data_IF_556714655272
#
_entry.id   IF_556714655272
#
_cell.length_a   1.000
_cell.length_b   1.000
_cell.length_c   1.000
_cell.angle_alpha   90.00
_cell.angle_beta   90.00
_cell.angle_gamma   90.00
#
_symmetry.space_group_name_H-M   'P 1'
#
loop_
_entity.id
_entity.type
_entity.pdbx_description
1 polymer ?
#
# COMPACT_ATOMS: atom_id res chain seq x y z
N UNK A 1 7.19 -17.03 -25.92
CA UNK A 1 7.75 -16.18 -25.11
C UNK A 1 7.69 -16.71 -23.91
N UNK A 2 8.04 -17.70 -23.74
CA UNK A 2 8.57 -18.50 -22.46
C UNK A 2 8.25 -17.02 -21.04
N UNK A 3 7.06 -16.29 -21.12
CA UNK A 3 7.37 -15.30 -20.50
C UNK A 3 6.96 -15.70 -19.68
N UNK A 4 7.44 -15.17 -18.18
CA UNK A 4 7.35 -16.05 -16.88
C UNK A 4 6.41 -15.05 -16.19
N UNK A 5 6.17 -15.74 -14.88
CA UNK A 5 5.18 -14.15 -14.29
C UNK A 5 6.03 -13.31 -13.73
N UNK A 6 7.18 -13.68 -13.45
CA UNK A 6 8.05 -12.84 -13.06
C UNK A 6 8.71 -11.36 -14.22
N UNK A 7 8.29 -11.94 -15.31
CA UNK A 7 8.42 -10.97 -16.29
C UNK A 7 7.57 -10.12 -16.47
N UNK A 8 5.95 -10.83 -16.29
CA UNK A 8 4.77 -9.94 -16.25
C UNK A 8 4.36 -9.08 -15.02
N UNK A 9 5.32 -9.15 -13.82
CA UNK A 9 5.15 -8.38 -12.93
C UNK A 9 5.80 -7.10 -12.25
N UNK A 10 5.09 -6.04 -12.72
CA UNK A 10 5.56 -4.92 -12.10
C UNK A 10 5.17 -4.43 -10.84
N UNK A 11 6.34 -3.71 -10.24
CA UNK A 11 6.80 -3.55 -9.08
C UNK A 11 6.80 -1.60 -9.04
N UNK A 12 5.77 -1.58 -8.34
CA UNK A 12 5.82 -0.03 -7.78
C UNK A 12 5.97 0.48 -6.03
N UNK A 13 7.22 1.63 -6.30
CA UNK A 13 7.58 2.25 -5.09
C UNK A 13 7.57 3.07 -5.07
N UNK A 14 6.45 3.80 -4.38
CA UNK A 14 5.78 5.11 -4.45
C UNK A 14 6.10 5.89 -3.04
N UNK A 15 6.68 6.90 -2.76
CA UNK A 15 6.96 7.68 -1.65
C UNK A 15 6.20 8.55 -1.37
N UNK A 16 5.51 9.07 -0.37
CA UNK A 16 4.53 10.02 -0.08
C UNK A 16 4.46 10.26 1.26
N UNK A 17 4.13 11.91 1.47
CA UNK A 17 3.66 12.16 2.74
C UNK A 17 2.59 11.66 3.30
N UNK A 18 2.98 11.86 4.91
CA UNK A 18 1.99 11.33 5.66
C UNK A 18 0.59 11.25 5.15
N UNK A 19 0.47 12.76 5.29
CA UNK A 19 -1.23 12.83 4.58
C UNK A 19 -1.77 12.53 3.66
N UNK A 20 -0.87 12.41 2.71
CA UNK A 20 -1.41 11.73 0.83
C UNK A 20 -1.35 10.15 1.29
N UNK A 21 -0.51 9.50 2.49
CA UNK A 21 -0.59 8.27 2.41
C UNK A 21 -2.02 8.13 2.90
N UNK A 22 -2.61 8.79 3.88
CA UNK A 22 -3.96 8.67 4.57
C UNK A 22 -5.16 8.78 3.23
N UNK A 23 -4.94 9.85 2.81
CA UNK A 23 -6.27 10.31 1.66
C UNK A 23 -5.66 8.99 0.59
N UNK A 24 -4.54 8.67 0.66
CA UNK A 24 -4.72 7.24 -0.90
C UNK A 24 -4.89 6.24 -0.10
N UNK A 25 -5.11 5.43 1.19
CA UNK A 25 -5.95 4.82 1.52
C UNK A 25 -7.47 5.22 1.85
N UNK A 26 -8.17 5.79 2.18
CA UNK A 26 -9.20 6.12 1.89
C UNK A 26 -9.69 6.10 0.55
N UNK A 27 -9.32 6.20 -0.49
CA UNK A 27 -9.27 6.43 -1.77
C UNK A 27 -9.36 5.24 -2.07
N UNK A 28 -8.48 4.03 -1.89
CA UNK A 28 -8.26 2.69 -2.06
C UNK A 28 -9.61 2.03 -1.55
N UNK A 29 -9.78 2.48 -0.25
CA UNK A 29 -10.82 1.87 0.68
C UNK A 29 -11.97 2.28 -0.03
N UNK A 30 -12.49 3.38 -0.87
CA UNK A 30 -13.73 3.30 -1.21
C UNK A 30 -13.57 2.85 -2.44
N UNK A 31 -12.46 2.82 -3.11
CA UNK A 31 -12.48 1.88 -4.48
C UNK A 31 -12.70 0.33 -4.49
N UNK A 32 -12.37 -0.08 -3.33
CA UNK A 32 -12.87 -1.53 -2.85
C UNK A 32 -14.04 -1.80 -2.98
N UNK A 33 -14.67 -0.76 -1.81
CA UNK A 33 -16.01 -1.26 -1.37
C UNK A 33 -16.84 -0.24 -2.61
N UNK A 34 -16.68 0.22 -3.24
CA UNK A 34 -17.74 0.24 -4.96
C UNK A 34 -17.45 -0.73 -5.57
N UNK A 35 -16.04 -1.74 -5.96
CA UNK A 35 -16.31 -2.50 -6.24
C UNK A 35 -16.32 -2.87 -7.82
N UNK A 36 -16.02 -1.33 -8.59
CA UNK A 36 -16.25 -0.37 -9.15
C UNK A 36 -14.89 -1.47 -10.44
N UNK A 37 -13.99 -1.94 -9.96
CA UNK A 37 -13.04 -2.33 -10.54
C UNK A 37 -12.56 -4.05 -10.12
N UNK A 38 -13.22 -4.11 -10.18
CA UNK A 38 -13.03 -6.08 -9.43
C UNK A 38 -11.50 -6.61 -10.01
N UNK A 39 -10.88 -6.29 -11.11
CA UNK A 39 -9.83 -6.74 -11.97
C UNK A 39 -8.25 -6.55 -10.85
N UNK A 40 -8.68 -5.19 -10.02
CA UNK A 40 -7.67 -4.53 -9.21
C UNK A 40 -8.02 -4.75 -7.84
N UNK A 41 -9.29 -5.75 -7.45
CA UNK A 41 -9.35 -5.69 -5.95
C UNK A 41 -8.32 -5.84 -5.64
N UNK A 42 -7.90 -7.24 -5.87
CA UNK A 42 -6.19 -7.59 -5.82
C UNK A 42 -5.50 -7.00 -4.50
N UNK A 43 -4.82 -5.49 -6.22
CA UNK A 43 -4.13 -4.72 -5.93
C UNK A 43 -4.46 -3.73 -5.18
N UNK A 44 -5.66 -3.61 -4.94
CA UNK A 44 -5.95 -1.91 -3.69
C UNK A 44 -6.07 -2.98 -2.71
N UNK A 45 -6.45 -4.35 -2.45
CA UNK A 45 -5.58 -4.73 -1.06
C UNK A 45 -4.52 -4.92 -0.54
N UNK A 46 -4.04 -5.29 -1.25
CA UNK A 46 -1.95 -5.19 -0.67
C UNK A 46 -2.23 -3.64 -0.65
N UNK A 47 -2.39 -2.68 -1.72
CA UNK A 47 -1.92 -1.34 -1.09
C UNK A 47 -2.51 -0.79 0.19
N UNK A 48 -4.07 -1.61 0.35
CA UNK A 48 -4.34 -1.01 2.18
C UNK A 48 -4.00 -1.80 3.19
N UNK A 49 -3.09 -2.89 3.02
CA UNK A 49 -2.49 -3.21 4.07
C UNK A 49 -1.60 -2.33 4.12
N UNK A 50 -0.32 -2.38 3.00
CA UNK A 50 1.20 -1.81 2.53
C UNK A 50 0.81 -0.38 3.82
N UNK A 51 -0.29 0.83 3.07
CA UNK A 51 -0.35 1.80 3.49
C UNK A 51 -0.63 1.78 4.88
N UNK A 52 -1.68 0.90 5.44
CA UNK A 52 -2.04 0.57 6.45
C UNK A 52 -0.65 0.47 8.04
N UNK A 53 0.43 -0.37 7.29
CA UNK A 53 1.34 -0.49 8.14
C UNK A 53 2.57 0.37 7.84
N UNK A 54 2.61 1.11 6.80
CA UNK A 54 3.43 2.19 6.49
C UNK A 54 3.04 3.38 7.54
N UNK A 55 2.13 3.78 7.66
CA UNK A 55 0.96 4.73 8.02
C UNK A 55 1.27 4.53 9.92
N UNK A 56 0.82 3.56 10.27
CA UNK A 56 1.12 2.92 11.53
C UNK A 56 2.71 3.05 12.14
N UNK A 57 3.69 3.09 11.37
CA UNK A 57 4.93 3.38 11.98
C UNK A 57 5.33 4.15 11.83
N UNK A 58 4.81 5.60 11.46
CA UNK A 58 5.07 6.99 11.09
C UNK A 58 4.61 7.20 11.94
N UNK A 59 3.42 6.93 12.67
CA UNK A 59 2.19 7.39 13.25
C UNK A 59 2.66 7.35 15.01
N UNK A 60 3.04 5.67 14.94
CA UNK A 60 3.38 4.91 16.62
C UNK A 60 4.81 4.17 15.88
N UNK A 61 5.51 4.65 15.78
CA UNK A 61 7.13 3.95 15.36
C UNK A 61 7.81 2.90 16.62
N UNK A 62 8.12 1.58 16.49
CA UNK A 62 8.23 0.84 17.26
C UNK A 62 9.69 1.58 18.46
N UNK A 63 9.65 1.31 19.10
CA UNK A 63 10.79 1.28 20.00
C UNK A 63 11.47 1.09 20.30
N UNK A 64 11.55 0.18 19.78
CA UNK A 64 12.51 -1.11 20.45
C UNK A 64 14.08 -1.19 19.68
N UNK A 65 14.17 -0.19 19.18
CA UNK A 65 15.84 -0.13 18.27
C UNK A 65 16.76 0.99 18.93
N UNK A 66 17.30 0.85 18.93
CA UNK A 66 18.51 1.99 19.47
C UNK A 66 18.74 3.28 18.44
N UNK A 67 17.89 2.92 17.07
CA UNK A 67 17.87 4.13 16.68
C UNK A 67 16.59 4.89 16.80
N UNK A 68 15.67 4.19 17.85
CA UNK A 68 13.98 4.84 17.51
C UNK A 68 14.31 5.80 18.94
N UNK A 69 14.29 6.64 18.67
CA UNK A 69 14.31 8.43 19.88
C UNK A 69 13.41 8.97 19.79
#
# INVERSE_FOLDING_TARGET
>A
MGMTDDDDTIYCDVQMPLAQGRELLHLVTTLRESNAHPTLNRVFERMQVELRISIDIVEDPPSWGPWCQ
#
